data_IF_237041759590
#
_entry.id   IF_237041759590
#
_cell.length_a   1.000
_cell.length_b   1.000
_cell.length_c   1.000
_cell.angle_alpha   90.00
_cell.angle_beta   90.00
_cell.angle_gamma   90.00
#
_symmetry.space_group_name_H-M   'P 1'
#
loop_
_entity.id
_entity.type
_entity.pdbx_description
1 polymer ?
#
# COMPACT_ATOMS: atom_id res chain seq x y z
N UNK A 1 -6.63 6.84 6.40
CA UNK A 1 -8.24 6.33 6.38
C UNK A 1 -8.00 5.70 7.73
N UNK A 2 -8.25 5.17 8.93
CA UNK A 2 -8.66 4.42 9.88
C UNK A 2 -7.84 3.44 10.00
N UNK A 3 -6.53 3.23 9.71
CA UNK A 3 -6.04 2.07 9.78
C UNK A 3 -6.32 0.75 9.53
N UNK A 4 -6.66 1.07 7.68
CA UNK A 4 -7.33 0.03 7.04
C UNK A 4 -6.52 -0.25 5.68
N UNK A 5 -5.54 0.69 5.23
CA UNK A 5 -4.52 0.49 4.38
C UNK A 5 -3.11 0.84 4.87
N UNK A 6 -1.90 0.02 4.39
CA UNK A 6 -0.27 -0.13 4.70
C UNK A 6 -0.83 1.06 3.06
N UNK A 7 0.79 1.83 3.34
CA UNK A 7 1.19 2.71 2.63
C UNK A 7 2.93 2.20 2.71
N UNK A 8 3.48 2.02 1.86
CA UNK A 8 5.11 2.10 1.83
C UNK A 8 5.27 2.61 0.31
N UNK A 9 6.71 3.54 0.80
CA UNK A 9 7.64 4.17 -0.21
C UNK A 9 8.43 4.43 -0.91
N UNK A 10 9.32 4.30 -1.67
CA UNK A 10 10.40 3.89 -2.03
C UNK A 10 11.18 5.18 -3.24
N UNK A 11 12.12 5.92 -2.24
CA UNK A 11 12.42 7.32 -2.80
C UNK A 11 13.07 8.02 -2.26
N UNK A 12 13.56 9.39 -2.60
CA UNK A 12 13.76 10.38 -1.77
C UNK A 12 12.56 10.97 -0.57
N UNK A 13 13.10 10.98 0.68
CA UNK A 13 12.69 11.14 1.81
C UNK A 13 11.39 12.60 1.90
N UNK A 14 12.03 13.04 0.88
CA UNK A 14 11.22 15.10 1.09
C UNK A 14 10.08 14.54 0.10
N UNK A 15 9.49 13.52 -1.01
CA UNK A 15 8.93 13.22 -1.41
C UNK A 15 7.96 12.28 -1.10
N UNK A 16 8.07 11.53 -0.08
CA UNK A 16 7.43 10.50 0.20
C UNK A 16 5.68 10.93 0.88
N UNK A 17 6.41 12.50 2.02
CA UNK A 17 4.72 13.20 2.78
C UNK A 17 4.31 13.50 2.12
N UNK A 18 4.48 14.23 0.77
CA UNK A 18 3.68 14.79 -0.33
C UNK A 18 2.80 13.76 -1.05
N UNK A 19 3.08 12.47 -1.30
CA UNK A 19 2.65 11.37 -2.17
C UNK A 19 1.71 10.69 -0.98
N UNK A 20 1.75 10.81 0.38
CA UNK A 20 0.99 10.13 1.15
C UNK A 20 -0.09 10.76 1.34
N UNK A 21 0.20 12.37 2.01
CA UNK A 21 -1.08 13.28 2.00
C UNK A 21 -1.74 13.08 0.72
N UNK A 22 -1.58 12.82 -0.29
CA UNK A 22 -2.46 13.62 -2.08
C UNK A 22 -2.76 11.90 -1.80
N UNK A 23 -2.33 10.91 -1.21
CA UNK A 23 -3.06 9.55 -1.35
C UNK A 23 -3.99 9.69 -0.47
N UNK A 24 -3.91 10.11 0.86
CA UNK A 24 -4.84 10.30 1.29
C UNK A 24 -6.05 10.59 1.30
N UNK A 25 -6.09 11.87 1.16
CA UNK A 25 -6.86 12.55 0.02
C UNK A 25 -7.66 11.90 -0.46
N UNK A 26 -7.46 11.25 -1.79
CA UNK A 26 -7.79 10.41 -2.67
C UNK A 26 -8.63 9.39 -2.17
N UNK A 27 -7.77 8.40 -0.78
CA UNK A 27 -8.79 7.75 0.04
C UNK A 27 -10.01 8.60 0.95
N UNK A 28 -9.96 9.30 1.11
CA UNK A 28 -11.13 9.90 1.64
C UNK A 28 -12.44 10.28 0.86
N UNK A 29 -11.50 11.21 -0.60
CA UNK A 29 -12.75 11.51 -1.46
C UNK A 29 -13.58 10.22 -2.07
N UNK A 30 -12.79 9.08 -2.09
CA UNK A 30 -13.32 7.84 -2.73
C UNK A 30 -13.49 6.92 -1.63
N UNK A 31 -14.04 7.56 -0.25
CA UNK A 31 -14.61 6.49 1.15
C UNK A 31 -13.44 4.83 1.02
N UNK A 32 -12.49 5.34 0.84
CA UNK A 32 -11.70 4.30 1.07
C UNK A 32 -11.68 3.41 0.10
N UNK A 33 -12.27 2.88 -1.27
CA UNK A 33 -11.90 2.41 -2.49
C UNK A 33 -10.20 2.56 -2.60
N UNK A 34 -9.52 1.83 -2.46
CA UNK A 34 -8.22 1.62 -2.40
C UNK A 34 -8.25 1.63 -4.02
N UNK A 35 -8.42 0.70 -4.73
CA UNK A 35 -7.92 1.13 -6.16
C UNK A 35 -8.29 2.26 -6.97
N UNK A 36 -9.36 2.36 -6.68
CA UNK A 36 -9.98 3.71 -7.27
C UNK A 36 -9.19 5.11 -7.19
N UNK A 37 -9.03 5.04 -5.62
CA UNK A 37 -8.28 5.74 -4.64
C UNK A 37 -6.38 5.65 -5.51
N UNK A 38 -5.89 4.91 -5.75
CA UNK A 38 -4.61 4.52 -6.73
C UNK A 38 -4.57 5.48 -7.95
N UNK A 39 -5.88 4.32 -8.83
CA UNK A 39 -5.99 5.26 -9.88
C UNK A 39 -6.26 6.57 -10.20
N UNK A 40 -6.64 7.38 -9.56
CA UNK A 40 -6.87 8.88 -9.38
C UNK A 40 -5.49 9.46 -9.42
N UNK A 41 -4.48 9.14 -7.99
CA UNK A 41 -3.68 9.56 -7.98
C UNK A 41 -2.46 9.40 -8.82
N UNK A 42 -2.70 8.17 -9.62
CA UNK A 42 -1.82 8.12 -10.82
C UNK A 42 -1.59 9.01 -11.74
N UNK A 43 -3.55 9.01 -12.23
CA UNK A 43 -3.68 10.55 -12.77
C UNK A 43 -2.95 11.66 -12.49
N UNK A 44 -2.91 12.03 -11.23
CA UNK A 44 -2.59 13.09 -10.71
C UNK A 44 -1.03 13.35 -10.84
N UNK A 45 -0.35 12.26 -10.44
CA UNK A 45 0.86 12.30 -10.21
C UNK A 45 1.46 12.68 -11.76
N UNK A 46 0.97 11.88 -12.70
CA UNK A 46 1.74 11.86 -14.29
C UNK A 46 1.45 13.22 -14.94
N UNK A 47 0.36 14.42 -14.68
CA UNK A 47 0.11 15.04 -15.03
C UNK A 47 0.27 16.43 -14.11
N UNK A 48 0.86 16.29 -12.87
CA UNK A 48 1.47 16.87 -12.11
C UNK A 48 2.99 17.34 -12.81
N UNK A 49 3.64 18.68 -13.61
CA UNK A 49 5.11 18.53 -13.67
C UNK A 49 5.89 18.51 -12.20
N UNK A 50 5.64 18.69 -11.80
CA UNK A 50 6.61 18.50 -10.02
C UNK A 50 6.46 17.12 -10.01
N UNK A 51 5.29 16.31 -9.68
CA UNK A 51 5.84 15.34 -9.28
C UNK A 51 5.79 13.52 -10.08
N UNK A 52 5.94 14.09 -11.61
CA UNK A 52 6.75 13.06 -12.61
C UNK A 52 7.64 13.16 -12.86
N UNK A 53 8.58 13.78 -12.06
CA UNK A 53 10.33 14.26 -11.77
C UNK A 53 10.50 13.24 -10.69
N UNK A 54 9.44 12.52 -9.76
CA UNK A 54 10.40 12.00 -8.60
C UNK A 54 9.97 10.44 -9.11
N UNK A 55 11.76 10.14 -8.75
CA UNK A 55 12.13 9.08 -8.90
C UNK A 55 11.54 7.64 -7.49
N UNK A 56 10.14 7.79 -7.43
CA UNK A 56 9.71 7.05 -6.56
C UNK A 56 8.76 6.29 -7.25
N UNK A 57 8.02 5.03 -6.08
CA UNK A 57 7.09 4.10 -6.25
C UNK A 57 6.65 4.22 -4.76
N UNK A 58 5.37 4.12 -5.17
CA UNK A 58 4.18 3.83 -3.86
C UNK A 58 4.07 2.42 -3.75
N UNK A 59 4.26 1.73 -2.65
CA UNK A 59 3.04 0.19 -2.50
C UNK A 59 2.42 1.12 -1.78
N UNK A 60 0.62 0.52 -1.98
CA UNK A 60 -0.34 0.48 -1.35
C UNK A 60 -1.28 -0.84 -0.76
N UNK A 61 -1.44 -1.27 0.19
CA UNK A 61 -2.12 -2.31 0.28
C UNK A 61 -3.96 -2.24 1.71
N UNK A 62 -4.96 -2.70 0.94
CA UNK A 62 -6.08 -2.95 2.62
C UNK A 62 -5.75 -4.60 2.48
N UNK A 63 -6.79 -5.20 3.17
CA UNK A 63 -7.35 -6.98 3.38
C UNK A 63 -7.03 -7.30 1.68
N UNK A 64 -7.85 -6.62 0.72
CA UNK A 64 -8.21 -7.61 -0.35
C UNK A 64 -7.06 -7.56 -1.79
N UNK A 65 -6.44 -6.22 -2.28
CA UNK A 65 -5.70 -5.60 -2.51
C UNK A 65 -4.09 -4.89 -1.97
N UNK A 66 -3.38 -5.22 -3.14
CA UNK A 66 -2.22 -4.45 -3.05
C UNK A 66 -1.32 -4.23 -4.30
N UNK A 67 -1.30 -2.76 -4.36
CA UNK A 67 -1.10 -2.14 -5.55
C UNK A 67 0.90 -1.45 -5.88
N UNK A 68 1.37 -1.23 -6.49
CA UNK A 68 2.25 -0.65 -7.09
C UNK A 68 2.23 0.51 -7.69
N UNK A 69 2.15 1.96 -7.12
CA UNK A 69 1.93 3.30 -8.38
C UNK A 69 2.85 3.93 -8.71
N UNK A 70 3.40 4.08 -9.84
CA UNK A 70 4.67 5.05 -9.86
C UNK A 70 4.11 6.19 -10.60
N UNK A 71 5.30 7.02 -10.87
CA UNK A 71 5.45 8.52 -11.44
C UNK A 71 4.92 8.66 -12.93
N UNK A 72 4.76 7.49 -13.40
CA UNK A 72 4.75 7.28 -14.89
C UNK A 72 2.71 7.05 -15.53
N UNK A 73 2.15 7.05 -14.14
CA UNK A 73 1.19 7.11 -13.88
C UNK A 73 0.68 5.32 -14.41
N UNK A 74 1.72 4.63 -13.61
CA UNK A 74 1.01 3.63 -13.84
C UNK A 74 0.45 2.66 -12.48
N UNK A 75 -0.82 1.84 -12.54
CA UNK A 75 -1.64 1.11 -11.41
C UNK A 75 -0.67 -0.14 -11.39
N UNK A 76 -0.46 -0.89 -10.71
CA UNK A 76 -0.13 -2.53 -10.96
C UNK A 76 -0.42 -3.21 -9.78
N UNK A 77 -1.21 -4.06 -9.85
CA UNK A 77 -1.69 -5.38 -8.72
C UNK A 77 -1.10 -6.90 -9.82
N UNK A 78 -0.65 -7.41 -8.72
CA UNK A 78 0.01 -8.95 -8.59
C UNK A 78 -0.75 -9.61 -8.87
N UNK A 79 -0.99 -10.68 -9.40
CA UNK A 79 -2.21 -11.41 -8.99
C UNK A 79 -1.73 -12.87 -8.28
N UNK A 80 -0.72 -12.55 -7.35
CA UNK A 80 0.15 -13.36 -6.38
C UNK A 80 -0.28 -12.70 -4.85
N UNK A 81 -0.45 -11.08 -5.12
CA UNK A 81 -0.74 -10.60 -4.14
C UNK A 81 0.27 -9.75 -3.39
N UNK A 82 1.60 -10.28 -3.88
CA UNK A 82 2.84 -9.83 -3.38
C UNK A 82 3.94 -8.91 -3.99
N UNK A 83 3.32 -7.50 -3.35
CA UNK A 83 4.46 -6.50 -4.10
C UNK A 83 5.35 -6.23 -3.31
N UNK A 84 6.70 -5.42 -4.53
CA UNK A 84 8.05 -5.20 -3.53
C UNK A 84 8.42 -3.82 -4.52
N UNK A 85 9.02 -3.18 -3.61
CA UNK A 85 9.78 -1.68 -4.29
C UNK A 85 10.68 -1.75 -3.42
N UNK A 86 11.44 -0.62 -4.46
CA UNK A 86 13.28 0.05 -3.70
C UNK A 86 14.41 -0.68 -4.30
N UNK A 87 15.07 -0.84 -4.07
CA UNK A 87 16.60 -1.36 -4.70
C UNK A 87 16.73 -2.80 -4.05
N UNK A 88 15.85 -3.18 -2.81
CA UNK A 88 16.20 -4.43 -2.76
C UNK A 88 14.88 -5.07 -3.25
N UNK A 89 14.16 -4.53 -3.91
CA UNK A 89 12.45 -5.06 -4.01
C UNK A 89 12.85 -6.56 -4.85
N UNK A 90 13.27 -6.85 -5.95
CA UNK A 90 13.58 -8.09 -6.80
C UNK A 90 14.12 -9.21 -5.62
N UNK A 91 14.94 -8.69 -4.94
CA UNK A 91 15.49 -10.17 -4.34
C UNK A 91 14.34 -10.57 -2.98
N UNK A 92 14.05 -9.69 -2.57
CA UNK A 92 12.95 -9.59 -1.33
C UNK A 92 11.44 -10.40 -2.53
N UNK A 93 11.07 -9.93 -3.14
CA UNK A 93 9.99 -10.76 -4.33
C UNK A 93 10.11 -12.05 -4.70
N UNK A 94 11.50 -11.95 -5.08
CA UNK A 94 11.81 -13.57 -5.11
C UNK A 94 11.30 -14.71 -4.05
N UNK A 95 12.18 -14.25 -3.12
CA UNK A 95 12.18 -14.69 -1.63
C UNK A 95 10.45 -15.29 -1.01
N UNK A 96 10.14 -14.38 -1.24
CA UNK A 96 8.56 -13.82 -0.60
C UNK A 96 7.93 -14.90 -1.42
N UNK A 97 7.82 -15.33 -2.55
CA UNK A 97 7.18 -15.88 -3.51
C UNK A 97 7.50 -17.42 -3.57
N UNK A 98 8.46 -17.32 -2.74
CA UNK A 98 9.49 -18.78 -3.10
C UNK A 98 8.98 -19.47 -1.89
N UNK A 99 8.80 -18.42 -0.54
CA UNK A 99 8.54 -19.13 1.11
C UNK A 99 6.37 -19.34 1.01
N UNK A 100 5.76 -18.45 -0.11
CA UNK A 100 4.65 -18.15 0.13
C UNK A 100 4.44 -19.35 -0.56
N UNK A 101 4.95 -20.11 -1.46
CA UNK A 101 5.19 -21.39 -2.38
C UNK A 101 5.27 -22.72 -1.80
N UNK A 102 6.32 -22.67 -0.42
CA UNK A 102 6.97 -23.72 -0.34
C UNK A 102 7.05 -23.93 1.24
N UNK A 103 7.17 -22.58 1.88
CA UNK A 103 6.84 -22.82 3.75
C UNK A 103 5.29 -22.24 4.12
N UNK A 104 4.32 -22.88 3.91
CA UNK A 104 2.96 -22.71 4.01
C UNK A 104 2.60 -22.88 5.89
N UNK A 105 3.74 -23.70 6.32
CA UNK A 105 3.76 -23.74 8.16
C UNK A 105 4.36 -21.98 8.60
N UNK A 106 4.95 -21.13 7.76
CA UNK A 106 4.93 -19.08 8.38
C UNK A 106 4.02 -18.76 8.13
N UNK A 107 4.00 -17.66 8.78
CA UNK A 107 3.22 -16.57 9.44
C UNK A 107 3.66 -15.34 8.06
N UNK A 108 2.46 -14.56 7.84
CA UNK A 108 3.12 -13.57 6.94
C UNK A 108 3.97 -12.79 7.48
N UNK A 109 3.84 -12.36 9.01
CA UNK A 109 5.00 -11.86 9.27
C UNK A 109 6.17 -12.30 9.18
N UNK A 110 6.32 -13.42 9.29
CA UNK A 110 7.78 -14.69 9.04
C UNK A 110 7.73 -14.52 7.73
N UNK A 111 7.42 -14.62 7.09
CA UNK A 111 7.57 -14.77 5.77
C UNK A 111 8.22 -13.31 4.63
N UNK A 112 7.89 -12.24 5.47
CA UNK A 112 8.05 -10.87 4.93
C UNK A 112 9.59 -10.34 5.73
N UNK A 113 9.46 -10.88 7.10
CA UNK A 113 11.12 -11.44 7.19
C UNK A 113 12.28 -11.46 6.77
N UNK A 114 11.61 -13.05 7.11
CA UNK A 114 12.93 -14.02 6.06
C UNK A 114 12.72 -13.47 4.56
N UNK A 115 12.27 -12.93 3.85
CA UNK A 115 12.16 -11.92 2.78
C UNK A 115 13.20 -11.06 2.97
N UNK A 116 12.77 -10.47 3.47
CA UNK A 116 13.74 -9.26 4.01
C UNK A 116 15.20 -8.95 4.25
N UNK A 117 15.45 -10.58 5.33
CA UNK A 117 16.56 -10.52 5.35
C UNK A 117 17.31 -11.65 4.40
N UNK A 118 17.15 -12.58 3.65
CA UNK A 118 17.50 -12.39 2.56
C UNK A 118 17.92 -11.22 1.24
N UNK A 119 17.17 -10.38 1.19
CA UNK A 119 17.51 -9.35 0.57
C UNK A 119 18.81 -8.28 0.98
N UNK A 120 18.46 -7.93 2.38
CA UNK A 120 19.52 -7.60 2.84
C UNK A 120 21.32 -8.06 2.75
N UNK A 121 20.80 -9.47 2.38
CA UNK A 121 22.08 -10.43 2.24
C UNK A 121 22.75 -10.50 1.11
N UNK A 122 21.57 -10.00 -0.13
CA UNK A 122 22.11 -9.80 -1.72
C UNK A 122 22.04 -8.42 -2.21
N UNK A 123 21.76 -7.25 -1.79
CA UNK A 123 21.55 -5.99 -1.97
C UNK A 123 22.51 -5.24 -1.21
N UNK A 124 23.40 -4.45 -1.81
CA UNK A 124 24.19 -3.40 -1.03
C UNK A 124 23.60 -2.38 -0.68
N UNK A 125 22.31 -1.73 -0.81
CA UNK A 125 21.54 -0.89 -0.36
C UNK A 125 20.37 -1.13 0.47
N UNK A 126 20.35 -2.46 0.66
CA UNK A 126 19.67 -2.68 1.64
C UNK A 126 19.99 -3.54 3.01
N UNK A 127 19.45 -3.35 4.07
CA UNK A 127 20.03 -3.54 5.51
C UNK A 127 19.50 -4.31 6.88
N UNK A 128 19.68 -4.75 7.75
CA UNK A 128 19.36 -5.62 8.59
C UNK A 128 17.97 -5.17 9.12
N UNK A 129 18.31 -3.80 9.34
CA UNK A 129 17.27 -3.05 9.77
C UNK A 129 15.45 -2.90 9.48
N UNK A 130 14.94 -4.27 9.66
CA UNK A 130 13.50 -4.50 9.30
C UNK A 130 12.65 -4.13 10.09
N UNK A 131 11.71 -3.60 10.06
CA UNK A 131 10.19 -2.96 10.34
C UNK A 131 9.42 -3.87 9.79
N UNK A 132 8.27 -4.23 10.66
CA UNK A 132 7.17 -4.91 10.01
C UNK A 132 5.90 -4.64 10.64
N UNK A 133 4.95 -4.06 9.82
CA UNK A 133 3.59 -3.51 9.66
C UNK A 133 2.65 -4.55 9.37
N UNK A 134 2.00 -4.44 10.26
CA UNK A 134 0.68 -5.63 9.86
C UNK A 134 -0.74 -5.40 10.28
N UNK A 135 -1.52 -5.27 9.10
CA UNK A 135 -2.64 -4.81 8.71
C UNK A 135 -3.93 -5.92 9.33
N UNK A 136 -4.38 -5.59 10.29
CA UNK A 136 -5.31 -6.32 11.65
C UNK A 136 -6.81 -6.13 10.69
N UNK A 137 -8.00 -6.71 10.47
CA UNK A 137 -9.10 -6.65 10.22
C UNK A 137 -9.80 -5.92 11.50
N UNK A 138 -10.71 -5.10 11.08
CA UNK A 138 -11.59 -4.03 11.79
C UNK A 138 -11.97 -4.95 12.74
N UNK A 139 -12.68 -4.55 14.51
CA UNK A 139 -12.89 -5.04 15.09
C UNK A 139 -14.59 -4.94 14.34
N UNK A 140 -15.38 -6.28 14.83
CA UNK A 140 -16.78 -6.01 14.62
C UNK A 140 -17.62 -4.59 15.18
N UNK A 141 -17.04 -4.14 16.28
CA UNK A 141 -17.73 -2.82 16.63
C UNK A 141 -17.40 -1.55 15.85
N UNK A 142 -16.31 -1.87 14.84
CA UNK A 142 -15.19 -0.51 14.58
C UNK A 142 -16.05 -0.46 13.11
N UNK A 143 -16.37 -1.61 12.58
CA UNK A 143 -17.18 -1.89 11.10
C UNK A 143 -18.35 -0.95 11.68
N UNK A 144 -19.35 -1.58 12.50
CA UNK A 144 -20.27 -0.94 12.89
C UNK A 144 -20.74 0.51 13.05
N UNK A 145 -19.56 1.09 13.73
CA UNK A 145 -19.07 2.33 13.86
C UNK A 145 -19.06 3.08 11.98
N UNK A 146 -18.56 2.53 11.61
CA UNK A 146 -18.37 2.69 9.97
C UNK A 146 -19.55 2.73 9.43
N UNK A 147 -20.41 1.90 9.28
CA UNK A 147 -21.73 1.88 8.77
C UNK A 147 -22.65 3.08 9.12
N UNK A 148 -22.26 2.96 10.54
CA UNK A 148 -23.18 3.97 11.30
C UNK A 148 -22.94 5.63 10.33
N UNK A 149 -21.51 5.92 10.11
CA UNK A 149 -21.11 7.34 9.74
C UNK A 149 -21.16 7.49 8.09
N UNK A 150 -21.43 6.41 7.59
CA UNK A 150 -21.49 6.40 6.14
C UNK A 150 -23.13 6.67 5.84
N UNK A 151 -23.95 6.59 6.37
CA UNK A 151 -25.66 7.07 6.30
C UNK A 151 -25.76 8.81 6.29
N UNK A 152 -25.34 9.34 5.24
CA UNK A 152 -25.93 10.91 5.71
C UNK A 152 -27.08 10.31 5.60
N UNK A 153 -28.31 11.54 6.51
CA UNK A 153 -29.65 11.48 6.71
C UNK A 153 -31.03 11.53 5.64
N UNK A 154 -30.96 9.98 5.84
CA UNK A 154 -32.77 10.31 4.78
C UNK A 154 -33.52 11.05 5.59
N UNK A 155 -33.53 12.75 5.72
CA UNK A 155 -34.02 13.25 6.48
C UNK A 155 -35.20 13.76 5.22
N UNK A 156 -35.55 13.19 4.44
CA UNK A 156 -36.70 13.77 3.55
C UNK A 156 -38.08 13.17 4.17
N UNK A 157 -38.42 14.15 5.37
CA UNK A 157 -40.12 15.03 5.24
C UNK A 157 -40.66 14.81 4.25
N UNK A 158 -41.93 13.90 3.94
CA UNK A 158 -42.56 14.95 2.43
C UNK A 158 -44.29 14.94 3.57
N UNK A 159 -44.36 16.31 3.74
CA UNK A 159 -45.62 16.31 3.82
C UNK A 159 -46.26 16.91 2.49
#
# INVERSE_FOLDING_TARGET
>A
YDDQVLAGFAGASSDAFTLFERFEAKLEEYNGALVRAAVELAKDWRMDRALRRLEAMLAVMDLEHSLVISGNGDVVEPDDGIVSIGSGGPFALAAARALVKHAGQLDAESMVREAMTIASSLCIYTNENISVEILEPLSPEDQERKSSRKRPGRGFMQG
#
